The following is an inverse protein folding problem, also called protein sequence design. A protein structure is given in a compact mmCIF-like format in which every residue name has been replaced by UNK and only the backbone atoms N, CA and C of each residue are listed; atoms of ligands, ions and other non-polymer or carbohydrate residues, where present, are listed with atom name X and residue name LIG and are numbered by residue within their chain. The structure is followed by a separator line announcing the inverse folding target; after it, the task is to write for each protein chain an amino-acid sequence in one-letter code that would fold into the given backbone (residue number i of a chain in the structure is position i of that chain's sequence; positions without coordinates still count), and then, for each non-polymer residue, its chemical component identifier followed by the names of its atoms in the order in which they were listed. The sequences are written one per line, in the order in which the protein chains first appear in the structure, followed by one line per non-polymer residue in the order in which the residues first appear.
data_IF_890101085068
#
_entry.id   IF_890101085068
#
_cell.length_a   1.000
_cell.length_b   1.000
_cell.length_c   1.000
_cell.angle_alpha   90.00
_cell.angle_beta   90.00
_cell.angle_gamma   90.00
#
_symmetry.space_group_name_H-M   'P 1'
#
loop_
_entity.id
_entity.type
_entity.pdbx_description
1 polymer ?
#
# COMPACT_ATOMS: atom_id res chain seq x y z
N UNK A 1 45.59 -8.20 22.70
CA UNK A 1 45.51 -7.47 21.59
C UNK A 1 44.25 -6.58 21.39
N UNK A 2 44.09 -5.31 21.34
CA UNK A 2 42.56 -4.68 21.32
C UNK A 2 42.69 -4.57 20.08
N UNK A 3 41.91 -5.84 19.41
CA UNK A 3 41.69 -4.84 17.50
C UNK A 3 40.89 -3.66 17.61
N UNK A 4 41.46 -2.73 17.07
CA UNK A 4 40.55 -1.43 17.08
C UNK A 4 39.36 -1.37 15.26
N UNK A 5 38.45 -2.00 15.83
CA UNK A 5 37.48 -2.27 14.01
C UNK A 5 37.36 -0.34 13.98
N UNK A 6 37.78 -0.15 12.88
CA UNK A 6 37.14 1.43 12.14
C UNK A 6 36.29 1.71 12.11
N UNK A 7 34.68 2.47 13.12
CA UNK A 7 34.00 2.42 13.05
C UNK A 7 33.40 3.55 11.42
N UNK A 8 32.66 2.65 10.62
CA UNK A 8 32.47 3.66 9.21
C UNK A 8 31.39 3.99 9.21
N UNK A 9 31.98 5.53 9.72
CA UNK A 9 30.62 6.54 9.80
C UNK A 9 30.07 6.37 8.12
N UNK A 10 29.15 5.80 8.26
CA UNK A 10 27.66 5.41 7.39
C UNK A 10 26.97 7.32 7.14
N UNK A 11 26.99 8.24 6.61
CA UNK A 11 26.24 9.44 6.44
C UNK A 11 24.61 8.51 6.14
N UNK A 12 24.34 9.08 7.19
CA UNK A 12 22.53 8.67 7.76
C UNK A 12 21.91 9.51 6.23
N UNK A 13 22.36 10.54 5.59
CA UNK A 13 21.71 10.86 4.71
C UNK A 13 21.64 10.59 3.39
N UNK A 14 22.79 9.81 3.31
CA UNK A 14 23.44 8.84 2.34
C UNK A 14 22.04 7.92 1.95
N UNK A 15 22.50 7.04 3.12
CA UNK A 15 21.35 5.68 3.49
C UNK A 15 20.13 6.34 2.87
N UNK A 16 19.55 6.93 3.48
CA UNK A 16 18.15 7.07 3.53
C UNK A 16 17.85 7.90 2.05
N UNK A 17 19.05 8.49 1.02
CA UNK A 17 18.63 8.31 -0.24
C UNK A 17 18.66 7.18 -1.19
N UNK A 18 19.66 6.65 -0.84
CA UNK A 18 19.71 5.21 -1.35
C UNK A 18 18.40 4.20 -1.09
N UNK A 19 17.76 3.97 0.05
CA UNK A 19 16.75 3.64 0.44
C UNK A 19 15.46 3.73 -0.30
N UNK A 20 15.24 5.37 0.04
CA UNK A 20 14.34 6.20 -1.31
C UNK A 20 14.26 5.76 -2.83
N UNK A 21 15.54 5.81 -3.15
CA UNK A 21 15.70 5.49 -4.74
C UNK A 21 15.26 4.03 -4.50
N UNK A 22 16.09 3.11 -4.47
CA UNK A 22 15.36 1.72 -4.04
C UNK A 22 13.63 1.09 -3.86
N UNK A 23 13.15 2.12 -3.23
CA UNK A 23 11.69 2.38 -2.83
C UNK A 23 10.82 2.40 -4.16
N UNK A 24 11.54 3.49 -4.42
CA UNK A 24 10.74 4.21 -5.57
C UNK A 24 10.53 3.34 -6.49
N UNK A 25 11.96 2.90 -7.05
CA UNK A 25 12.25 2.08 -8.37
C UNK A 25 11.61 0.73 -7.86
N UNK A 26 11.12 0.35 -6.92
CA UNK A 26 10.17 -1.06 -6.61
C UNK A 26 8.75 -0.43 -6.97
N UNK A 27 8.54 0.28 -6.37
CA UNK A 27 7.11 0.81 -6.43
C UNK A 27 6.52 1.08 -8.26
N UNK A 28 7.68 1.53 -8.62
CA UNK A 28 7.33 1.81 -9.91
C UNK A 28 7.24 0.86 -10.84
N UNK A 29 8.02 -0.07 -10.51
CA UNK A 29 8.49 -1.58 -11.24
C UNK A 29 6.96 -2.39 -11.28
N UNK A 30 6.50 -2.37 -9.87
CA UNK A 30 5.52 -2.74 -9.02
C UNK A 30 3.89 -2.14 -9.70
N UNK A 31 4.17 -0.89 -10.09
CA UNK A 31 2.47 -0.15 -10.35
C UNK A 31 2.59 -0.73 -12.18
N UNK A 32 3.78 -0.35 -13.28
CA UNK A 32 4.16 -0.92 -14.27
C UNK A 32 3.68 -2.47 -14.57
N UNK A 33 4.29 -3.29 -13.90
CA UNK A 33 3.74 -5.12 -14.24
C UNK A 33 2.39 -5.00 -13.55
N UNK A 34 1.87 -4.37 -12.64
CA UNK A 34 0.36 -4.74 -12.18
C UNK A 34 -0.70 -4.00 -13.49
N UNK A 35 -0.15 -3.00 -13.95
CA UNK A 35 -1.04 -2.16 -14.72
C UNK A 35 -0.89 -3.22 -16.18
N UNK A 36 0.25 -3.86 -16.43
CA UNK A 36 0.54 -5.02 -17.73
C UNK A 36 -0.31 -6.36 -17.12
N UNK A 37 -0.74 -6.87 -15.91
CA UNK A 37 -1.08 -7.66 -15.77
C UNK A 37 -2.51 -7.40 -15.80
N UNK A 38 -3.15 -6.53 -15.35
CA UNK A 38 -4.80 -6.22 -14.76
C UNK A 38 -4.81 -5.89 -16.60
N UNK A 39 -4.55 -5.33 -17.72
CA UNK A 39 -4.67 -5.71 -19.22
C UNK A 39 -4.79 -6.74 -19.59
N UNK A 40 -3.90 -8.04 -19.26
CA UNK A 40 -3.69 -9.27 -19.90
C UNK A 40 -5.06 -9.99 -19.39
N UNK A 41 -5.54 -9.73 -17.70
CA UNK A 41 -6.25 -10.57 -17.16
C UNK A 41 -7.79 -10.47 -17.66
N UNK A 42 -7.75 -9.02 -18.17
CA UNK A 42 -9.08 -8.20 -18.44
C UNK A 42 -9.49 -8.29 -19.67
N UNK A 43 -8.18 -8.41 -20.96
CA UNK A 43 -8.56 -8.85 -22.25
C UNK A 43 -8.83 -10.94 -22.01
N UNK A 44 -8.25 -11.51 -21.26
CA UNK A 44 -8.02 -13.08 -21.20
C UNK A 44 -9.69 -13.02 -20.40
N UNK A 45 -10.22 -12.25 -19.86
CA UNK A 45 -11.65 -12.83 -19.09
C UNK A 45 -12.76 -12.47 -20.27
N UNK A 46 -12.93 -11.10 -20.22
CA UNK A 46 -13.33 -11.11 -22.01
C UNK A 46 -13.93 -12.61 -22.66
N UNK A 47 -12.29 -13.21 -22.97
CA UNK A 47 -12.55 -13.82 -24.01
C UNK A 47 -12.85 -15.62 -23.32
N UNK A 48 -13.20 -15.90 -22.28
CA UNK A 48 -13.31 -17.23 -21.65
C UNK A 48 -14.09 -17.01 -20.47
N UNK A 49 -14.06 -16.11 -19.79
CA UNK A 49 -15.13 -16.54 -18.50
C UNK A 49 -16.49 -15.73 -18.35
N UNK A 50 -17.08 -14.48 -19.54
CA UNK A 50 -17.60 -14.02 -19.83
C UNK A 50 -17.61 -12.37 -18.96
N UNK A 51 -19.08 -11.82 -18.89
CA UNK A 51 -19.42 -10.59 -18.48
C UNK A 51 -18.67 -10.24 -17.05
N UNK A 52 -19.48 -11.08 -16.13
CA UNK A 52 -19.19 -11.08 -14.61
C UNK A 52 -18.04 -11.19 -14.07
N UNK A 53 -17.23 -12.64 -14.44
CA UNK A 53 -15.97 -12.25 -14.66
C UNK A 53 -15.06 -11.16 -15.08
N UNK A 54 -15.37 -10.81 -16.13
CA UNK A 54 -14.53 -9.68 -16.57
C UNK A 54 -14.70 -8.56 -15.30
N UNK A 55 -15.71 -8.33 -14.91
CA UNK A 55 -16.09 -7.02 -13.84
C UNK A 55 -15.43 -7.24 -12.43
N UNK A 56 -15.33 -8.46 -12.10
CA UNK A 56 -15.02 -8.77 -11.08
C UNK A 56 -13.18 -8.55 -11.22
N UNK A 57 -12.54 -9.09 -11.97
CA UNK A 57 -11.22 -9.11 -12.33
C UNK A 57 -10.94 -7.59 -12.71
N UNK A 58 -11.72 -6.78 -13.55
CA UNK A 58 -11.29 -5.56 -13.74
C UNK A 58 -11.51 -4.74 -12.69
N UNK A 59 -12.38 -4.94 -11.47
CA UNK A 59 -12.42 -4.03 -10.30
C UNK A 59 -11.04 -4.47 -9.20
N UNK A 60 -11.25 -5.54 -9.20
CA UNK A 60 -9.87 -5.96 -8.00
C UNK A 60 -8.84 -5.63 -8.47
N UNK A 61 -8.19 -5.63 -9.70
CA UNK A 61 -7.31 -5.28 -10.20
C UNK A 61 -6.97 -3.80 -10.21
N UNK A 62 -7.90 -2.88 -10.43
CA UNK A 62 -8.26 -1.36 -10.76
C UNK A 62 -7.83 -1.04 -9.34
N UNK A 63 -8.16 -1.54 -8.09
CA UNK A 63 -8.15 -1.30 -6.66
C UNK A 63 -6.85 -1.88 -6.19
N UNK A 64 -6.77 -2.76 -6.90
CA UNK A 64 -4.73 -3.03 -6.64
C UNK A 64 -3.99 -1.93 -7.12
N UNK A 65 -4.17 -1.26 -7.96
CA UNK A 65 -3.30 -0.40 -8.59
C UNK A 65 -3.43 1.22 -8.15
N UNK A 66 -4.75 1.30 -7.28
CA UNK A 66 -4.64 2.50 -6.44
C UNK A 66 -4.15 2.84 -5.36
N UNK A 67 -4.26 1.21 -4.66
CA UNK A 67 -3.15 1.13 -3.79
C UNK A 67 -1.50 1.31 -3.91
N UNK A 68 -1.12 0.44 -4.52
CA UNK A 68 0.04 0.63 -5.02
C UNK A 68 0.06 2.42 -5.21
N UNK A 69 -0.71 3.28 -6.01
CA UNK A 69 -0.19 4.88 -6.39
C UNK A 69 -0.03 5.59 -5.11
N UNK A 70 -1.25 4.79 -4.14
CA UNK A 70 -1.27 5.44 -2.46
C UNK A 70 -0.20 5.18 -1.74
N UNK A 71 0.67 3.70 -1.93
CA UNK A 71 1.96 4.18 -1.22
C UNK A 71 2.68 4.44 -2.13
N UNK A 72 3.27 4.63 -3.47
CA UNK A 72 4.04 5.56 -3.81
C UNK A 72 3.66 7.07 -3.81
N UNK A 73 2.58 7.85 -3.66
CA UNK A 73 2.50 9.10 -2.91
C UNK A 73 3.09 9.71 -1.93
N UNK A 74 2.78 8.47 -0.60
CA UNK A 74 3.10 8.15 0.48
C UNK A 74 4.46 8.11 0.91
N UNK A 75 4.89 7.17 -0.37
CA UNK A 75 6.44 7.33 -0.27
C UNK A 75 7.40 8.88 -0.76
N UNK A 76 6.60 9.30 -1.83
CA UNK A 76 7.26 10.53 -2.06
C UNK A 76 6.99 11.43 -1.60
N UNK A 77 6.18 11.64 -0.61
CA UNK A 77 5.72 12.74 0.24
C UNK A 77 6.62 12.81 1.56
N UNK A 78 6.95 11.59 1.68
CA UNK A 78 7.95 11.24 3.19
C UNK A 78 9.65 11.64 2.51
N UNK A 79 9.75 11.08 1.72
CA UNK A 79 11.21 11.40 0.81
C UNK A 79 11.28 13.26 0.52
N UNK A 80 10.40 13.76 0.37
CA UNK A 80 10.24 15.16 0.10
C UNK A 80 10.41 15.87 1.41
N UNK A 81 9.90 15.13 2.71
CA UNK A 81 10.25 15.80 3.60
C UNK A 81 9.14 16.49 4.58
N UNK A 82 8.11 16.04 3.94
CA UNK A 82 6.34 17.21 4.08
C UNK A 82 6.22 16.08 5.17
N UNK A 83 5.79 16.63 6.77
CA UNK A 83 5.49 16.02 7.72
C UNK A 83 4.97 15.28 8.12
N UNK A 84 4.10 14.43 7.05
CA UNK A 84 2.88 13.69 7.30
C UNK A 84 3.28 12.35 7.29
N UNK A 85 4.06 11.79 7.42
CA UNK A 85 4.49 10.46 6.93
C UNK A 85 4.67 9.35 7.50
N UNK A 86 3.53 9.57 8.77
CA UNK A 86 3.19 8.56 9.53
C UNK A 86 1.44 8.18 9.35
N UNK A 87 1.33 9.60 9.11
CA UNK A 87 -0.37 9.42 8.31
C UNK A 87 -0.46 8.79 7.36
N UNK A 88 0.28 8.92 5.44
CA UNK A 88 -0.11 8.41 5.03
C UNK A 88 0.30 7.10 4.95
N UNK A 89 1.33 6.31 5.51
CA UNK A 89 0.81 4.51 5.91
C UNK A 89 0.13 4.31 6.56
N UNK A 90 -0.76 4.90 7.52
CA UNK A 90 -1.96 4.45 7.89
C UNK A 90 -3.28 4.71 6.81
N UNK A 91 -3.23 5.88 6.30
CA UNK A 91 -4.32 5.63 4.86
C UNK A 91 -3.72 4.65 4.05
N UNK A 92 -2.72 4.61 3.23
CA UNK A 92 -2.89 3.36 2.56
C UNK A 92 -2.78 2.23 2.87
N UNK A 93 -2.37 2.23 4.30
CA UNK A 93 -3.18 0.49 5.22
C UNK A 93 -4.14 0.27 5.36
N UNK A 94 -4.71 1.41 5.60
CA UNK A 94 -6.58 1.53 5.06
C UNK A 94 -7.15 1.27 4.26
N UNK A 95 -6.69 1.75 3.25
CA UNK A 95 -7.24 1.55 1.72
C UNK A 95 -6.84 -0.12 1.25
N UNK A 96 -5.90 -0.79 1.86
CA UNK A 96 -5.59 -2.13 1.26
C UNK A 96 -6.47 -2.82 2.17
N UNK A 97 -6.97 -2.36 3.17
CA UNK A 97 -7.74 -3.58 3.79
C UNK A 97 -8.95 -3.25 3.47
N UNK A 98 -9.34 -1.98 3.03
CA UNK A 98 -10.84 -1.60 2.58
C UNK A 98 -10.82 -2.47 0.79
N UNK A 99 -10.05 -2.36 0.40
CA UNK A 99 -10.12 -3.02 -0.66
C UNK A 99 -10.26 -4.59 -0.45
N UNK A 100 -9.71 -5.27 0.37
CA UNK A 100 -9.56 -6.58 0.81
C UNK A 100 -11.32 -7.24 0.88
N UNK A 101 -12.04 -6.08 1.94
CA UNK A 101 -12.92 -5.91 2.45
C UNK A 101 -14.01 -5.72 1.17
N UNK A 102 -14.09 -4.99 0.29
CA UNK A 102 -14.56 -5.01 -1.04
C UNK A 102 -14.16 -6.18 -1.69
N UNK A 103 -13.72 -6.95 -2.18
CA UNK A 103 -12.89 -7.71 -2.90
C UNK A 103 -13.52 -9.23 -2.04
N UNK A 104 -13.73 -9.09 -1.00
CA UNK A 104 -14.67 -10.13 0.05
C UNK A 104 -16.08 -10.21 -0.10
N UNK A 105 -16.50 -8.91 -0.08
CA UNK A 105 -17.81 -9.10 -0.86
C UNK A 105 -18.18 -9.13 -2.11
N UNK A 106 -17.57 -8.58 -3.14
CA UNK A 106 -17.87 -9.21 -4.07
C UNK A 106 -17.57 -10.37 -4.47
N UNK A 107 -16.94 -11.55 -4.08
CA UNK A 107 -16.50 -12.71 -4.24
C UNK A 107 -17.36 -13.55 -3.25
N UNK A 108 -18.62 -13.10 -2.23
CA UNK A 108 -19.65 -13.85 -1.51
C UNK A 108 -18.84 -14.37 -0.64
N UNK A 109 -18.39 -13.78 0.06
CA UNK A 109 -17.68 -14.85 1.43
C UNK A 109 -18.41 -14.74 2.49
N UNK A 110 -18.56 -16.06 2.69
CA UNK A 110 -19.78 -15.89 4.18
C UNK A 110 -19.19 -16.02 5.37
N UNK A 111 -18.23 -16.19 5.19
CA UNK A 111 -17.43 -16.22 6.46
C UNK A 111 -17.48 -14.90 7.50
N UNK A 112 -18.34 -14.73 8.15
CA UNK A 112 -18.73 -13.43 8.62
C UNK A 112 -17.41 -13.18 9.91
N UNK A 113 -16.47 -13.63 10.29
CA UNK A 113 -15.48 -13.74 11.05
C UNK A 113 -14.36 -13.08 10.14
N UNK A 114 -14.20 -13.33 8.85
CA UNK A 114 -13.09 -12.79 8.01
C UNK A 114 -13.37 -11.05 7.66
N UNK A 115 -14.54 -10.77 7.71
CA UNK A 115 -15.08 -9.68 7.43
C UNK A 115 -14.72 -8.74 8.78
N UNK A 116 -15.08 -9.60 10.00
CA UNK A 116 -15.14 -8.82 11.08
C UNK A 116 -13.54 -8.88 11.59
N UNK A 117 -12.76 -9.48 11.32
CA UNK A 117 -11.13 -9.21 11.35
C UNK A 117 -10.77 -7.86 10.74
N UNK A 118 -11.34 -7.95 9.61
CA UNK A 118 -10.91 -7.00 8.19
C UNK A 118 -11.33 -5.51 8.93
N UNK A 119 -12.73 -5.29 9.68
CA UNK A 119 -13.34 -4.42 9.70
C UNK A 119 -12.60 -3.70 11.74
N UNK A 120 -12.50 -4.81 12.24
CA UNK A 120 -11.72 -4.58 13.76
C UNK A 120 -9.94 -3.89 12.94
N UNK A 121 -9.38 -4.49 12.07
CA UNK A 121 -8.21 -3.64 11.66
C UNK A 121 -8.51 -2.55 10.98
N UNK A 122 -9.35 -1.89 10.40
CA UNK A 122 -9.92 -1.03 10.11
C UNK A 122 -10.22 0.17 11.26
N UNK A 123 -10.72 -0.39 11.97
CA UNK A 123 -10.88 0.55 13.35
C UNK A 123 -10.03 0.75 13.90
N UNK A 124 -8.73 0.14 14.38
CA UNK A 124 -7.72 0.18 14.87
C UNK A 124 -6.99 1.47 13.90
N UNK A 125 -6.55 1.05 13.03
CA UNK A 125 -5.84 2.35 11.77
C UNK A 125 -6.64 3.40 11.70
N UNK A 126 -7.86 3.61 11.75
CA UNK A 126 -8.58 4.41 12.30
C UNK A 126 -8.60 5.34 13.08
N UNK A 127 -8.80 4.69 14.26
CA UNK A 127 -8.07 5.56 15.78
C UNK A 127 -6.74 6.22 15.84
N UNK A 128 -5.94 5.12 15.10
CA UNK A 128 -4.17 5.36 15.22
C UNK A 128 -4.10 6.86 14.22
N UNK A 129 -5.08 6.76 12.99
CA UNK A 129 -4.51 7.76 12.51
C UNK A 129 -5.07 9.17 12.86
N UNK A 130 -6.13 9.12 13.68
CA UNK A 130 -6.77 10.25 14.37
C UNK A 130 -5.88 10.54 15.77
N UNK A 131 -5.56 9.35 16.50
CA UNK A 131 -3.94 10.18 17.54
C UNK A 131 -3.44 11.00 16.41
N UNK A 132 -2.55 10.21 15.54
CA UNK A 132 -1.70 10.59 14.75
C UNK A 132 -1.80 12.11 14.26
N UNK A 133 -3.01 12.76 13.38
CA UNK A 133 -3.34 13.61 13.07
C UNK A 133 -3.83 14.73 14.33
N UNK A 134 -3.81 14.44 15.27
CA UNK A 134 -3.93 15.48 16.51
C UNK A 134 -2.25 15.24 16.84
N UNK A 135 -1.34 14.66 16.89
CA UNK A 135 0.07 14.80 17.65
C UNK A 135 0.64 15.90 16.35
N UNK A 136 0.65 15.72 14.49
CA UNK A 136 0.66 16.27 13.83
C UNK A 136 0.64 17.50 14.11
N UNK A 137 -0.73 18.24 14.96
CA UNK A 137 -1.28 19.46 14.94
C UNK A 137 -0.82 20.39 16.23
N UNK A 138 -0.32 19.68 17.20
CA UNK A 138 0.92 20.61 18.09
C UNK A 138 -0.49 20.64 19.28
N UNK A 139 -0.94 19.27 19.50
CA UNK A 139 -1.65 19.55 20.79
C UNK A 139 -1.09 18.30 21.81
#
# INVERSE_FOLDING_TARGET
MKVSFPKLKFDDKILFRIIGIVVRAILIVGIITQIGITIFLTVSSLIISGPVALVTTAIENALLIIVLLEIYLAVEDYLSGKGRTASYVIDASISFIVREIIIDVFNGVDSNTTLLVLAGIVAILSFSRFLTSRAEKGI
#
